data_IF_748058338878
#
_entry.id   IF_748058338878
#
_cell.length_a   1.000
_cell.length_b   1.000
_cell.length_c   1.000
_cell.angle_alpha   90.00
_cell.angle_beta   90.00
_cell.angle_gamma   90.00
#
_symmetry.space_group_name_H-M   'P 1'
#
loop_
_entity.id
_entity.type
_entity.pdbx_description
1 polymer ?
#
# COMPACT_ATOMS: atom_id res chain seq x y z
N UNK A 1 -4.77 -12.89 -38.20
CA UNK A 1 -4.86 -11.70 -37.42
C UNK A 1 -4.31 -11.53 -36.18
N UNK A 2 -4.64 -9.64 -35.71
CA UNK A 2 -3.72 -9.24 -34.81
C UNK A 2 -4.00 -9.88 -33.50
N UNK A 3 -2.71 -10.46 -32.87
CA UNK A 3 -3.12 -11.16 -31.50
C UNK A 3 -3.25 -9.89 -30.23
N UNK A 4 -3.13 -8.71 -30.83
CA UNK A 4 -2.57 -7.77 -29.29
C UNK A 4 -4.86 -6.73 -29.35
N UNK A 5 -5.23 -7.36 -30.88
CA UNK A 5 -6.94 -7.25 -30.82
C UNK A 5 -7.67 -8.74 -30.27
N UNK A 6 -6.98 -9.49 -30.26
CA UNK A 6 -7.60 -10.66 -29.83
C UNK A 6 -8.00 -11.19 -28.29
N UNK A 7 -8.92 -11.44 -27.63
CA UNK A 7 -8.72 -11.24 -26.15
C UNK A 7 -9.07 -12.40 -25.60
N UNK A 8 -8.10 -13.40 -25.01
CA UNK A 8 -7.92 -14.97 -24.31
C UNK A 8 -8.69 -14.71 -22.92
N UNK A 9 -8.22 -13.78 -22.25
CA UNK A 9 -9.28 -13.97 -21.17
C UNK A 9 -10.59 -12.24 -20.78
N UNK A 10 -11.62 -12.65 -20.80
CA UNK A 10 -12.44 -11.00 -20.57
C UNK A 10 -12.95 -11.63 -19.02
N UNK A 11 -12.62 -10.36 -18.32
CA UNK A 11 -13.08 -10.69 -16.77
C UNK A 11 -13.50 -9.37 -16.52
N UNK A 12 -14.68 -9.10 -17.20
CA UNK A 12 -15.38 -7.46 -16.70
C UNK A 12 -15.60 -7.37 -15.34
N UNK A 13 -15.63 -6.32 -14.79
CA UNK A 13 -15.26 -5.02 -14.70
C UNK A 13 -14.03 -4.75 -14.47
N UNK A 14 -12.94 -6.34 -14.61
CA UNK A 14 -11.39 -5.75 -13.77
C UNK A 14 -10.19 -5.95 -14.87
N UNK A 15 -10.49 -6.71 -15.40
CA UNK A 15 -9.32 -6.82 -16.47
C UNK A 15 -9.51 -8.11 -17.98
N UNK A 16 -8.63 -7.43 -18.82
CA UNK A 16 -8.47 -8.63 -20.19
C UNK A 16 -7.01 -8.68 -20.31
N UNK A 17 -7.06 -10.03 -20.92
CA UNK A 17 -5.75 -10.97 -21.32
C UNK A 17 -5.35 -10.70 -22.63
N UNK A 18 -5.13 -10.22 -23.28
CA UNK A 18 -5.22 -10.70 -25.01
C UNK A 18 -4.75 -11.83 -25.17
N UNK A 19 -4.36 -12.31 -26.50
CA UNK A 19 -3.54 -13.36 -26.94
C UNK A 19 -2.21 -13.09 -26.98
N UNK A 20 -1.89 -12.36 -27.23
CA UNK A 20 -0.38 -11.67 -27.30
C UNK A 20 -0.07 -11.63 -25.92
N UNK A 21 -0.97 -11.64 -24.54
CA UNK A 21 -0.06 -11.70 -23.21
C UNK A 21 -0.03 -10.51 -22.81
N UNK A 22 -0.45 -9.28 -23.63
CA UNK A 22 -1.13 -7.87 -22.86
C UNK A 22 -1.84 -8.06 -22.23
N UNK A 23 -1.57 -7.44 -20.57
CA UNK A 23 -2.92 -7.07 -19.93
C UNK A 23 -3.45 -5.68 -19.78
N UNK A 24 -5.03 -6.00 -19.55
CA UNK A 24 -5.07 -4.55 -19.57
C UNK A 24 -6.09 -4.22 -18.18
N UNK A 25 -5.65 -3.57 -17.31
CA UNK A 25 -6.60 -3.72 -16.01
C UNK A 25 -7.89 -2.55 -16.45
N UNK A 26 -8.88 -2.54 -16.11
CA UNK A 26 -10.31 -1.78 -16.72
C UNK A 26 -10.74 -0.81 -15.34
N UNK A 27 -10.31 -1.13 -14.39
CA UNK A 27 -10.26 -0.46 -13.14
C UNK A 27 -9.53 -0.29 -11.84
N UNK A 28 -9.37 0.42 -10.95
CA UNK A 28 -7.95 0.57 -9.88
C UNK A 28 -6.76 0.81 -10.26
N UNK A 29 -6.56 1.36 -11.46
CA UNK A 29 -5.25 2.10 -11.68
C UNK A 29 -4.77 3.56 -11.50
N UNK A 30 -5.94 4.00 -11.10
CA UNK A 30 -5.95 5.63 -10.77
C UNK A 30 -5.02 5.77 -9.55
N UNK A 31 -4.39 6.55 -9.66
CA UNK A 31 -3.47 7.09 -8.04
C UNK A 31 -2.95 8.18 -7.78
N UNK A 32 -3.04 8.45 -6.50
CA UNK A 32 -3.26 9.77 -5.93
C UNK A 32 -1.01 9.85 -5.34
N UNK A 33 -0.83 11.14 -6.11
CA UNK A 33 0.80 11.49 -5.16
C UNK A 33 0.46 11.57 -3.67
N UNK A 34 1.53 11.12 -3.23
CA UNK A 34 1.98 11.33 -1.44
C UNK A 34 2.08 12.42 -1.16
N UNK A 35 1.81 13.10 -0.12
CA UNK A 35 2.14 14.57 0.56
C UNK A 35 1.28 14.67 1.77
N UNK A 36 1.50 16.05 1.95
CA UNK A 36 0.07 16.60 2.93
C UNK A 36 -1.33 16.99 2.55
N UNK A 37 -2.12 15.68 2.83
CA UNK A 37 -3.48 15.54 2.88
C UNK A 37 -3.82 17.10 4.05
N UNK A 38 -4.60 18.26 3.94
CA UNK A 38 -4.93 19.46 4.14
C UNK A 38 -5.89 19.40 5.24
N UNK A 39 -6.74 17.85 4.84
CA UNK A 39 -8.22 17.76 5.79
C UNK A 39 -7.74 17.11 7.23
N UNK A 40 -6.48 16.03 7.21
CA UNK A 40 -6.85 15.24 7.65
C UNK A 40 -5.41 15.77 8.77
N UNK A 41 -4.15 16.83 8.04
CA UNK A 41 -2.85 16.79 8.54
C UNK A 41 -2.31 15.48 8.71
N UNK A 42 -2.46 14.81 7.71
CA UNK A 42 -1.37 13.69 7.35
C UNK A 42 -0.55 13.72 6.25
N UNK A 43 0.61 13.74 6.58
CA UNK A 43 1.72 13.59 5.85
C UNK A 43 1.82 12.58 5.08
N UNK A 44 2.26 12.09 4.11
CA UNK A 44 2.98 10.66 3.27
C UNK A 44 3.73 10.75 2.58
N UNK A 45 4.48 9.68 2.09
CA UNK A 45 5.90 9.33 1.48
C UNK A 45 6.24 8.28 1.35
N UNK A 46 6.45 8.01 -0.37
CA UNK A 46 6.64 6.73 -0.91
C UNK A 46 7.82 6.57 -0.89
N UNK A 47 8.52 5.15 -0.76
CA UNK A 47 9.56 4.70 -0.20
C UNK A 47 9.82 3.30 -0.75
N UNK A 48 10.90 2.81 -1.36
CA UNK A 48 11.04 1.71 -1.82
C UNK A 48 12.00 1.09 -1.13
N UNK A 49 11.30 -0.10 -0.39
CA UNK A 49 11.90 -1.05 0.24
C UNK A 49 12.82 -2.39 -0.08
N UNK A 50 12.44 -2.79 -1.37
CA UNK A 50 13.19 -3.93 -1.80
C UNK A 50 13.82 -3.39 -3.51
N UNK A 51 15.03 -2.63 -3.23
CA UNK A 51 15.25 -2.54 -5.14
C UNK A 51 15.14 -3.85 -6.03
N UNK A 52 15.68 -4.78 -5.83
CA UNK A 52 15.15 -6.08 -6.51
C UNK A 52 13.64 -6.45 -7.67
N UNK A 53 12.71 -6.43 -5.97
CA UNK A 53 11.75 -6.28 -6.63
C UNK A 53 10.77 -5.67 -7.34
N UNK A 54 11.44 -4.15 -6.58
CA UNK A 54 10.63 -2.75 -6.80
C UNK A 54 9.80 -2.07 -5.90
N UNK A 55 9.38 -3.71 -4.85
CA UNK A 55 8.24 -2.79 -3.68
C UNK A 55 9.08 -2.08 -2.73
N UNK A 56 7.89 -1.41 -2.96
CA UNK A 56 7.31 0.00 -1.87
C UNK A 56 6.36 -0.34 -1.03
N UNK A 57 6.50 1.10 -0.21
CA UNK A 57 5.28 1.27 0.76
C UNK A 57 5.03 2.83 0.59
N UNK A 58 3.96 3.26 0.88
CA UNK A 58 3.18 4.61 1.16
C UNK A 58 3.08 4.70 3.13
N UNK A 59 4.27 5.46 3.26
CA UNK A 59 4.29 5.92 4.91
C UNK A 59 2.86 6.85 5.03
N UNK A 60 2.18 6.76 5.99
CA UNK A 60 1.32 8.17 6.77
C UNK A 60 1.88 8.45 7.68
N UNK A 61 2.34 9.59 8.29
CA UNK A 61 2.29 10.29 9.84
C UNK A 61 1.37 11.17 9.84
N UNK A 62 0.85 10.97 11.36
CA UNK A 62 -0.19 12.41 11.43
C UNK A 62 0.70 13.52 11.98
N UNK A 63 -0.42 14.69 12.52
CA UNK A 63 0.13 15.44 13.09
C UNK A 63 0.88 15.21 14.05
N UNK A 64 2.08 15.62 14.59
CA UNK A 64 2.63 15.54 15.63
C UNK A 64 2.74 16.58 16.61
N UNK A 65 2.41 17.96 16.08
CA UNK A 65 3.06 19.44 16.72
C UNK A 65 1.27 19.42 17.41
N UNK A 66 -0.01 18.85 17.61
CA UNK A 66 -1.07 18.74 18.62
C UNK A 66 -0.78 18.34 19.73
N UNK A 67 -0.75 19.48 20.82
CA UNK A 67 -0.60 19.58 22.06
C UNK A 67 -0.87 18.04 23.12
N UNK A 68 0.73 17.34 23.31
CA UNK A 68 0.77 15.91 23.56
C UNK A 68 1.90 16.05 24.58
N UNK A 69 1.80 15.36 25.73
CA UNK A 69 3.11 15.31 26.66
C UNK A 69 4.23 14.62 26.43
N UNK A 70 4.44 14.92 26.77
CA UNK A 70 6.47 14.24 26.28
C UNK A 70 6.28 12.68 26.04
N UNK A 71 5.22 12.13 26.88
CA UNK A 71 5.12 10.09 27.13
C UNK A 71 4.29 10.00 25.60
N UNK A 72 3.43 10.80 25.32
CA UNK A 72 2.89 10.46 24.40
C UNK A 72 3.45 10.76 22.90
N UNK A 73 4.38 11.40 22.88
CA UNK A 73 5.94 11.69 21.61
C UNK A 73 6.24 10.09 21.85
N UNK A 74 6.50 9.60 22.84
CA UNK A 74 7.74 8.32 23.05
C UNK A 74 7.15 6.84 22.10
N UNK A 75 6.03 6.98 21.87
CA UNK A 75 5.47 5.66 21.08
C UNK A 75 4.07 5.59 20.61
N UNK A 76 4.74 5.48 19.30
CA UNK A 76 3.47 5.71 18.44
C UNK A 76 3.48 4.19 17.92
N UNK A 77 1.82 3.92 18.24
CA UNK A 77 1.61 2.16 16.95
C UNK A 77 1.92 2.06 15.69
N UNK A 78 2.73 1.13 15.07
CA UNK A 78 2.36 1.35 13.82
C UNK A 78 1.20 0.01 12.84
N UNK A 79 0.79 0.60 12.19
CA UNK A 79 0.15 -0.10 11.40
C UNK A 79 0.38 -0.65 9.91
N UNK A 80 0.80 -1.77 9.47
CA UNK A 80 0.85 -2.53 8.57
C UNK A 80 0.04 -2.56 7.75
N UNK A 81 -0.67 -1.90 6.49
CA UNK A 81 -1.21 -1.76 5.89
C UNK A 81 -1.22 -2.62 4.60
N UNK A 82 -2.48 -3.48 3.79
CA UNK A 82 -2.38 -4.21 2.77
C UNK A 82 -3.33 -4.04 1.67
N UNK A 83 -3.55 -3.06 1.11
CA UNK A 83 -4.68 -2.78 0.06
C UNK A 83 -5.02 -4.21 -0.46
N UNK A 84 -6.68 -4.26 -0.72
CA UNK A 84 -7.10 -4.91 -1.40
C UNK A 84 -6.89 -5.00 -2.54
N UNK A 85 -7.73 -6.09 -3.44
CA UNK A 85 -8.43 -5.68 -5.14
C UNK A 85 -7.85 -7.22 -5.11
N UNK A 86 -8.19 -8.13 -4.61
CA UNK A 86 -8.07 -9.76 -5.02
C UNK A 86 -6.81 -9.89 -5.72
N UNK A 87 -5.75 -9.22 -4.96
CA UNK A 87 -4.15 -9.69 -6.10
C UNK A 87 -4.18 -8.85 -7.06
N UNK A 88 -5.07 -8.63 -7.62
CA UNK A 88 -5.30 -8.22 -9.59
C UNK A 88 -5.07 -6.85 -9.49
N UNK A 89 -5.98 -5.51 -8.62
CA UNK A 89 -5.74 -4.75 -8.98
C UNK A 89 -5.55 -3.67 -7.61
N UNK A 90 -5.13 -1.95 -8.09
CA UNK A 90 -5.03 -1.27 -6.69
C UNK A 90 -3.31 -1.36 -6.38
N UNK A 91 -3.42 -0.28 -5.46
CA UNK A 91 -1.75 -0.27 -5.59
C UNK A 91 -2.05 0.59 -3.96
N UNK A 92 -0.87 0.93 -3.04
CA UNK A 92 -0.74 1.47 -2.31
C UNK A 92 -1.00 3.07 -2.69
N UNK A 93 -0.89 3.83 -3.52
CA UNK A 93 -1.56 5.02 -4.19
C UNK A 93 -2.90 4.75 -4.46
N UNK A 94 -3.72 4.15 -4.81
CA UNK A 94 -5.05 4.34 -5.24
C UNK A 94 -5.57 5.36 -4.21
N UNK A 95 -6.16 6.38 -4.88
CA UNK A 95 -7.33 7.07 -4.16
C UNK A 95 -8.21 7.08 -3.09
N UNK A 96 -8.80 5.95 -2.81
CA UNK A 96 -9.85 5.29 -2.21
C UNK A 96 -8.95 4.89 -0.61
N UNK A 97 -7.70 3.90 -1.13
CA UNK A 97 -7.07 3.22 0.21
C UNK A 97 -6.06 4.62 0.58
N UNK A 98 -5.78 5.29 0.02
CA UNK A 98 -5.22 6.86 0.55
C UNK A 98 -6.07 7.56 1.04
N UNK A 99 -7.31 7.72 0.62
CA UNK A 99 -8.29 8.36 1.91
C UNK A 99 -8.57 8.36 2.34
N UNK A 100 -8.76 6.42 2.70
CA UNK A 100 -8.93 5.57 4.34
C UNK A 100 -7.61 5.70 4.80
N UNK A 101 -7.04 5.80 4.46
CA UNK A 101 -5.40 5.64 5.34
C UNK A 101 -5.39 7.10 5.98
N UNK A 102 -5.02 8.24 5.40
CA UNK A 102 -5.44 9.70 5.81
C UNK A 102 -6.03 10.30 6.81
N UNK A 103 -7.65 9.51 6.71
CA UNK A 103 -8.68 9.23 7.86
C UNK A 103 -8.03 8.75 8.88
N UNK A 104 -8.02 7.58 8.88
CA UNK A 104 -7.69 6.52 9.92
C UNK A 104 -6.37 6.59 11.18
N UNK A 105 -5.24 7.28 10.10
CA UNK A 105 -4.03 7.68 10.95
C UNK A 105 -4.25 8.95 11.70
N UNK A 106 -4.89 9.79 11.02
CA UNK A 106 -5.09 11.00 12.48
C UNK A 106 -6.16 10.98 13.22
N UNK A 107 -7.25 9.80 13.04
CA UNK A 107 -8.35 9.32 14.00
C UNK A 107 -7.57 8.69 15.14
N UNK A 108 -6.97 7.64 14.88
CA UNK A 108 -5.93 6.58 15.33
C UNK A 108 -4.74 7.07 16.17
N UNK A 109 -4.03 7.59 15.48
CA UNK A 109 -2.87 8.40 15.82
C UNK A 109 -1.81 7.38 15.58
N UNK A 110 -1.60 6.73 14.48
CA UNK A 110 -0.82 5.27 14.05
C UNK A 110 0.07 5.88 12.84
N UNK A 111 1.24 5.83 13.13
CA UNK A 111 2.00 5.48 11.58
C UNK A 111 1.63 4.41 11.23
N UNK A 112 0.95 4.79 9.64
CA UNK A 112 0.80 3.70 8.66
C UNK A 112 2.00 3.65 7.76
N UNK A 113 1.97 2.07 7.51
CA UNK A 113 3.00 1.67 6.24
C UNK A 113 2.07 0.22 4.96
N UNK A 114 1.62 1.48 4.23
CA UNK A 114 1.32 0.80 3.06
C UNK A 114 1.44 0.20 1.92
N UNK A 115 1.54 -1.09 1.77
CA UNK A 115 2.56 -1.53 1.16
C UNK A 115 2.09 -2.01 -0.51
N UNK A 116 3.00 -1.63 -1.12
CA UNK A 116 2.29 -2.36 -2.45
C UNK A 116 3.08 -2.96 -3.01
N UNK A 117 2.54 -4.33 -2.95
CA UNK A 117 2.81 -5.95 -3.55
C UNK A 117 2.77 -5.79 -4.65
N UNK A 118 3.05 -6.68 -5.25
CA UNK A 118 3.15 -6.98 -6.86
C UNK A 118 1.80 -7.49 -6.98
N UNK A 119 1.74 -7.89 -8.11
CA UNK A 119 0.41 -8.17 -8.44
C UNK A 119 0.05 -9.46 -9.23
N UNK A 120 -0.41 -10.29 -9.48
CA UNK A 120 -1.29 -11.32 -10.23
C UNK A 120 -1.89 -10.56 -11.74
N UNK A 121 -1.62 -10.65 -13.08
CA UNK A 121 -1.16 -12.02 -13.22
C UNK A 121 0.46 -12.24 -13.79
N UNK A 122 0.75 -11.10 -13.45
CA UNK A 122 2.74 -10.95 -13.97
C UNK A 122 3.17 -11.45 -12.79
N UNK A 123 2.78 -11.25 -11.72
CA UNK A 123 3.61 -12.11 -10.43
C UNK A 123 2.50 -12.74 -10.07
N UNK A 124 2.27 -14.16 -10.16
CA UNK A 124 1.01 -14.94 -9.39
C UNK A 124 1.46 -15.52 -7.80
N UNK A 125 0.65 -15.39 -7.04
CA UNK A 125 1.25 -16.05 -5.70
C UNK A 125 2.32 -17.13 -5.73
N UNK A 126 3.17 -17.09 -4.91
CA UNK A 126 3.17 -16.39 -3.79
C UNK A 126 3.45 -14.86 -3.45
N UNK A 127 4.05 -14.49 -4.48
CA UNK A 127 5.16 -13.00 -4.76
C UNK A 127 4.54 -11.91 -3.97
N UNK A 128 2.66 -11.75 -3.62
CA UNK A 128 2.19 -10.72 -3.27
C UNK A 128 2.47 -11.01 -1.43
N UNK A 129 2.48 -12.43 -1.36
CA UNK A 129 2.85 -12.74 0.12
C UNK A 129 4.35 -12.52 0.73
N UNK A 130 5.00 -12.77 -0.27
CA UNK A 130 6.66 -12.66 -0.01
C UNK A 130 7.07 -10.95 0.13
N UNK A 131 6.22 -10.52 -0.73
CA UNK A 131 6.80 -9.08 -0.94
C UNK A 131 5.82 -8.23 0.83
N UNK A 132 5.03 -8.78 1.04
CA UNK A 132 4.19 -9.15 2.10
C UNK A 132 4.81 -8.76 3.78
N UNK A 133 5.72 -10.01 3.86
CA UNK A 133 6.57 -10.53 4.77
C UNK A 133 8.05 -9.64 4.62
N UNK A 134 8.29 -9.59 4.05
CA UNK A 134 9.70 -8.26 3.19
C UNK A 134 9.18 -6.84 3.72
N UNK A 135 8.45 -6.63 3.81
CA UNK A 135 7.88 -5.16 3.80
C UNK A 135 7.66 -5.16 5.56
N UNK A 136 7.09 -6.11 6.04
CA UNK A 136 6.98 -6.61 7.99
C UNK A 136 8.55 -7.09 8.07
N UNK A 137 9.13 -6.97 8.02
CA UNK A 137 10.57 -7.27 8.10
C UNK A 137 11.33 -6.69 8.37
N UNK A 138 11.34 -5.29 7.25
CA UNK A 138 11.89 -4.12 6.98
C UNK A 138 11.29 -2.86 8.32
N UNK A 139 10.12 -3.34 8.62
CA UNK A 139 8.61 -1.60 9.48
C UNK A 139 9.85 -2.51 11.02
N UNK A 140 10.06 -4.09 10.82
CA UNK A 140 10.35 -4.88 12.76
C UNK A 140 11.97 -4.39 12.38
N UNK A 141 12.92 -4.32 11.53
CA UNK A 141 14.65 -3.96 11.47
C UNK A 141 14.68 -2.34 11.97
N UNK A 142 13.46 -1.60 11.45
CA UNK A 142 13.75 -0.07 11.62
C UNK A 142 13.39 0.02 13.01
N UNK A 143 12.83 -0.59 13.62
CA UNK A 143 12.76 -0.64 15.28
C UNK A 143 13.80 -0.34 16.43
N UNK A 144 14.82 0.20 15.78
CA UNK A 144 16.30 0.47 16.87
C UNK A 144 16.19 1.57 17.78
N UNK A 145 15.45 2.37 18.21
CA UNK A 145 15.22 3.59 19.28
C UNK A 145 13.97 3.59 20.00
N UNK A 146 13.02 2.60 20.02
CA UNK A 146 11.84 2.28 20.84
C UNK A 146 10.97 1.22 21.00
N UNK A 147 10.35 0.61 22.33
CA UNK A 147 9.22 -0.20 21.77
C UNK A 147 8.13 0.52 21.33
N UNK A 148 7.90 0.04 20.28
CA UNK A 148 6.57 -0.23 19.60
C UNK A 148 5.97 -1.08 18.96
N UNK A 149 4.33 -1.45 19.51
CA UNK A 149 3.69 -2.10 19.85
C UNK A 149 3.43 -2.48 17.97
N UNK A 150 3.38 -3.20 17.05
CA UNK A 150 3.04 -3.50 15.95
C UNK A 150 1.59 -4.34 15.54
N UNK A 151 0.17 -3.56 14.67
CA UNK A 151 -0.48 -4.05 14.37
C UNK A 151 -0.42 -4.36 12.98
N UNK A 152 -0.89 -5.34 12.99
CA UNK A 152 -1.15 -5.97 11.15
C UNK A 152 -2.33 -6.12 10.32
N UNK A 153 -2.91 -5.34 9.66
CA UNK A 153 -4.37 -5.12 8.98
C UNK A 153 -4.12 -5.60 7.53
N UNK A 154 -4.69 -6.34 7.61
CA UNK A 154 -4.47 -7.29 6.24
C UNK A 154 -6.42 -7.07 5.63
N UNK A 155 -6.45 -6.14 4.91
CA UNK A 155 -7.52 -5.98 3.84
C UNK A 155 -7.74 -7.51 2.74
N UNK A 156 -8.69 -8.15 2.68
CA UNK A 156 -8.77 -8.75 1.21
C UNK A 156 -9.63 -8.23 0.34
#
# INVERSE_FOLDING_TARGET
MDPDSEIRVDFPPYLRIYKSGRLERLVGTDTVPAGLDSATGVNSKDVVIDAVTGVSVRLYLPDLTADKTEQEKKKMPVLVYYHGGGFLLQSAASPTYHSYLNSLVAKARVLAVSVDYRLAPEHPLPAAYDDSWDALKWVASNNSRGTYSTVVVQTV
#
